data_IF_691255477935
#
_entry.id   IF_691255477935
#
_cell.length_a   1.000
_cell.length_b   1.000
_cell.length_c   1.000
_cell.angle_alpha   90.00
_cell.angle_beta   90.00
_cell.angle_gamma   90.00
#
_symmetry.space_group_name_H-M   'P 1'
#
loop_
_entity.id
_entity.type
_entity.pdbx_description
1 polymer ?
#
# COMPACT_ATOMS: atom_id res chain seq x y z
N UNK A 1 8.21 11.40 7.48
CA UNK A 1 6.85 10.74 6.48
C UNK A 1 6.92 9.19 6.78
N UNK A 2 6.18 8.66 6.98
CA UNK A 2 5.78 7.10 6.66
C UNK A 2 5.37 6.56 5.59
N UNK A 3 5.98 6.06 5.34
CA UNK A 3 5.20 4.80 4.36
C UNK A 3 5.20 3.58 4.26
N UNK A 4 4.14 2.83 3.40
CA UNK A 4 3.91 1.51 3.19
C UNK A 4 4.05 0.69 1.77
N UNK A 5 5.11 -0.67 1.70
CA UNK A 5 5.24 -1.04 0.90
C UNK A 5 4.83 -2.02 1.07
N UNK A 6 4.35 -2.85 -0.30
CA UNK A 6 3.82 -4.78 -0.17
C UNK A 6 4.08 -5.30 -1.23
N UNK A 7 4.08 -6.81 -0.97
CA UNK A 7 3.97 -7.37 -2.64
C UNK A 7 3.11 -8.56 -2.05
N UNK A 8 2.12 -8.97 -3.30
CA UNK A 8 1.16 -9.92 -3.43
C UNK A 8 1.65 -10.69 -4.40
N UNK A 9 0.77 -12.23 -4.12
CA UNK A 9 1.33 -13.02 -4.85
C UNK A 9 -0.23 -13.18 -5.48
N UNK A 10 0.35 -12.72 -7.01
CA UNK A 10 -0.98 -12.52 -7.94
C UNK A 10 -1.40 -13.56 -8.60
N UNK A 11 -0.74 -15.06 -8.41
CA UNK A 11 -1.76 -16.24 -8.56
C UNK A 11 -2.88 -16.53 -7.59
N UNK A 12 -2.16 -16.12 -5.72
CA UNK A 12 -2.90 -16.26 -5.09
C UNK A 12 -4.37 -15.82 -5.15
N UNK A 13 -4.07 -14.23 -5.56
CA UNK A 13 -5.19 -13.83 -5.86
C UNK A 13 -6.14 -14.26 -6.82
N UNK A 14 -5.99 -15.00 -7.73
CA UNK A 14 -6.98 -15.86 -8.57
C UNK A 14 -7.46 -16.86 -7.96
N UNK A 15 -7.30 -17.47 -7.06
CA UNK A 15 -8.02 -18.54 -6.32
C UNK A 15 -8.65 -17.66 -4.77
N UNK A 16 -8.43 -16.85 -4.48
CA UNK A 16 -8.70 -15.82 -2.95
C UNK A 16 -9.66 -14.95 -3.31
N UNK A 17 -9.65 -14.07 -4.41
CA UNK A 17 -10.30 -12.46 -4.39
C UNK A 17 -11.70 -13.10 -5.43
N UNK A 18 -12.57 -12.61 -4.75
CA UNK A 18 -13.79 -12.93 -4.83
C UNK A 18 -14.56 -12.89 -6.46
N UNK A 19 -13.40 -11.56 -7.45
CA UNK A 19 -13.30 -11.87 -8.94
C UNK A 19 -12.63 -12.11 -9.96
N UNK A 20 -12.81 -12.79 -10.98
CA UNK A 20 -11.62 -12.89 -12.00
C UNK A 20 -10.26 -12.14 -12.17
N UNK A 21 -10.36 -10.29 -11.77
CA UNK A 21 -9.97 -9.55 -12.12
C UNK A 21 -9.00 -9.21 -10.78
N UNK A 22 -7.22 -9.43 -11.09
CA UNK A 22 -6.34 -9.24 -10.30
C UNK A 22 -6.46 -7.53 -9.91
N UNK A 23 -6.49 -6.90 -10.70
CA UNK A 23 -6.53 -5.89 -11.35
C UNK A 23 -7.25 -4.54 -10.36
N UNK A 24 -8.58 -5.45 -9.87
CA UNK A 24 -9.51 -4.94 -8.85
C UNK A 24 -9.00 -5.07 -7.61
N UNK A 25 -8.41 -5.95 -6.96
CA UNK A 25 -7.69 -6.63 -5.70
C UNK A 25 -6.74 -4.95 -5.36
N UNK A 26 -5.23 -4.61 -6.51
CA UNK A 26 -5.48 -3.17 -6.24
C UNK A 26 -5.76 -2.24 -5.94
N UNK A 27 -7.10 -1.98 -7.06
CA UNK A 27 -8.13 -0.83 -6.88
C UNK A 27 -8.54 -0.62 -5.06
N UNK A 28 -8.79 -2.17 -4.88
CA UNK A 28 -9.60 -1.96 -3.33
C UNK A 28 -8.59 -1.37 -2.40
N UNK A 29 -7.23 -2.19 -2.45
CA UNK A 29 -6.74 -1.81 -1.76
C UNK A 29 -6.01 -0.36 -1.44
N UNK A 30 -5.66 0.03 -2.74
CA UNK A 30 -5.33 1.59 -3.16
C UNK A 30 -6.37 2.46 -2.34
N UNK A 31 -7.68 2.27 -2.97
CA UNK A 31 -8.91 3.22 -2.20
C UNK A 31 -9.24 3.08 -0.96
N UNK A 32 -8.85 1.88 -0.19
CA UNK A 32 -8.66 1.91 1.44
C UNK A 32 -7.40 2.93 1.92
N UNK A 33 -6.42 2.70 1.26
CA UNK A 33 -5.02 3.38 1.62
C UNK A 33 -5.40 4.99 1.39
N UNK A 34 -6.24 5.14 0.71
CA UNK A 34 -6.54 6.99 0.41
C UNK A 34 -7.56 7.09 1.45
N UNK A 35 -8.49 6.33 1.54
CA UNK A 35 -9.18 7.06 2.48
C UNK A 35 -8.46 6.92 4.07
N UNK A 36 -7.78 6.51 4.26
CA UNK A 36 -7.16 6.50 5.28
C UNK A 36 -5.37 7.04 5.75
N UNK A 37 -5.97 8.43 4.85
CA UNK A 37 -4.59 9.48 4.62
C UNK A 37 -3.42 8.88 3.85
N UNK A 38 -3.27 7.97 3.36
CA UNK A 38 -2.10 7.66 2.58
C UNK A 38 -2.62 8.05 1.05
N UNK A 39 -1.17 8.61 0.09
CA UNK A 39 -1.09 8.79 -1.26
C UNK A 39 -0.11 7.90 -1.53
N UNK A 40 -1.09 7.03 -2.77
CA UNK A 40 -0.44 6.12 -3.48
C UNK A 40 0.56 7.26 -4.66
N UNK A 41 1.40 6.29 -4.89
CA UNK A 41 2.74 6.78 -5.30
C UNK A 41 3.21 6.25 -6.77
N UNK A 42 3.56 4.50 -6.28
CA UNK A 42 3.84 4.19 -7.35
C UNK A 42 3.35 2.60 -7.44
N UNK A 43 2.78 1.37 -7.96
CA UNK A 43 2.97 0.52 -7.52
C UNK A 43 2.17 -0.04 -6.75
N UNK A 44 2.93 -0.56 -5.41
CA UNK A 44 2.28 -1.14 -3.88
C UNK A 44 3.00 0.24 -2.84
N UNK A 45 3.21 1.55 -3.40
CA UNK A 45 4.09 2.30 -2.24
C UNK A 45 2.97 3.72 -2.23
N UNK A 46 2.94 3.45 -1.07
CA UNK A 46 1.74 4.59 -0.58
C UNK A 46 2.77 5.07 0.97
N UNK A 47 2.42 6.49 0.51
CA UNK A 47 3.31 7.71 1.65
C UNK A 47 1.89 7.97 2.34
N UNK A 48 2.16 7.85 4.00
CA UNK A 48 1.34 9.11 4.24
C UNK A 48 1.30 10.10 4.82
N UNK A 49 0.22 11.11 5.14
CA UNK A 49 0.60 12.61 5.31
C UNK A 49 1.23 13.02 6.56
N UNK A 50 0.74 14.10 6.97
CA UNK A 50 1.17 14.66 8.41
C UNK A 50 0.64 13.86 9.57
N UNK A 51 -0.71 13.60 9.37
CA UNK A 51 -1.65 12.58 10.41
C UNK A 51 -0.77 11.09 10.53
N UNK A 52 -0.25 10.57 9.85
CA UNK A 52 0.77 9.48 9.86
C UNK A 52 1.67 9.55 10.96
N UNK A 53 1.37 8.61 12.00
CA UNK A 53 2.47 7.94 12.69
C UNK A 53 3.13 6.43 12.29
N UNK A 54 4.11 6.33 13.00
CA UNK A 54 4.33 4.73 13.33
C UNK A 54 3.13 3.65 13.56
N UNK A 55 2.60 4.30 14.59
CA UNK A 55 1.59 3.66 15.60
C UNK A 55 0.19 3.10 13.95
N UNK A 56 -0.23 4.91 13.84
CA UNK A 56 -1.30 4.58 13.08
C UNK A 56 -1.31 4.10 11.29
N UNK A 57 0.09 3.90 11.07
CA UNK A 57 0.26 2.68 9.82
C UNK A 57 0.38 1.30 10.57
N UNK A 58 0.30 0.77 11.77
CA UNK A 58 0.40 -0.48 12.40
C UNK A 58 -0.76 -0.57 12.07
N UNK A 59 -1.48 0.23 12.67
CA UNK A 59 -3.63 -0.04 12.86
C UNK A 59 -3.87 -0.01 11.44
N UNK A 60 -3.77 0.81 10.56
CA UNK A 60 -3.93 0.99 8.94
C UNK A 60 -3.67 -0.05 8.26
N UNK A 61 -2.75 -0.91 8.88
CA UNK A 61 -2.57 -2.30 8.07
C UNK A 61 -3.17 -3.31 8.71
N UNK A 62 -3.66 -3.64 9.71
CA UNK A 62 -4.19 -4.52 10.57
C UNK A 62 -5.30 -4.24 10.32
N UNK A 63 -6.17 -2.96 9.77
CA UNK A 63 -7.60 -2.92 9.59
C UNK A 63 -7.62 -3.09 8.16
N UNK A 64 -7.11 -3.01 7.15
CA UNK A 64 -6.87 -3.47 5.41
C UNK A 64 -6.95 -5.32 5.49
N UNK A 65 -6.22 -5.63 6.31
CA UNK A 65 -5.79 -7.27 6.48
C UNK A 65 -7.15 -7.49 7.22
N UNK A 66 -8.40 -6.89 7.73
CA UNK A 66 -9.26 -7.58 8.41
C UNK A 66 -10.21 -7.26 7.49
N UNK A 67 -10.28 -5.85 6.94
CA UNK A 67 -11.33 -5.59 5.87
C UNK A 67 -11.42 -6.80 4.39
N UNK A 68 -10.21 -7.02 4.31
CA UNK A 68 -9.87 -7.97 2.92
C UNK A 68 -9.38 -8.98 3.50
N UNK A 69 -9.69 -10.24 3.87
CA UNK A 69 -9.22 -11.22 4.45
C UNK A 69 -8.03 -11.97 3.35
N UNK A 70 -8.75 -12.08 2.09
CA UNK A 70 -7.78 -12.20 0.69
C UNK A 70 -6.08 -11.56 0.78
N UNK A 71 -6.28 -10.27 1.54
CA UNK A 71 -4.92 -9.33 1.64
C UNK A 71 -3.67 -10.31 2.77
N UNK A 72 -4.31 -10.82 3.59
CA UNK A 72 -3.11 -11.48 4.31
C UNK A 72 -2.99 -12.83 3.93
N UNK A 73 -3.77 -13.17 3.10
CA UNK A 73 -3.61 -15.04 2.36
C UNK A 73 -3.03 -14.90 1.15
N UNK A 74 -2.75 -13.75 0.60
CA UNK A 74 -1.88 -13.56 -0.72
C UNK A 74 -0.60 -12.76 -0.46
N UNK A 75 -0.32 -12.34 0.80
CA UNK A 75 0.76 -10.92 1.05
C UNK A 75 1.75 -11.72 0.97
N UNK A 76 3.01 -11.22 0.47
CA UNK A 76 4.22 -12.16 0.79
C UNK A 76 4.99 -11.20 1.58
N UNK A 77 4.86 -9.93 1.67
CA UNK A 77 5.78 -8.90 2.06
C UNK A 77 5.16 -7.71 2.41
N UNK A 78 5.06 -7.22 4.11
CA UNK A 78 4.51 -5.96 3.92
C UNK A 78 5.95 -4.65 4.82
N UNK A 79 6.15 -3.84 4.22
CA UNK A 79 7.26 -3.04 5.29
C UNK A 79 6.89 -1.65 5.36
N UNK A 80 7.04 -1.07 6.69
CA UNK A 80 6.81 0.25 6.46
C UNK A 80 8.23 0.63 7.16
N UNK A 81 8.38 2.03 6.15
CA UNK A 81 9.92 2.92 5.68
C UNK A 81 9.70 4.00 6.50
N UNK A 82 10.52 4.28 7.33
CA UNK A 82 10.36 5.60 7.26
C UNK A 82 11.20 7.05 6.45
N UNK A 83 10.66 7.70 6.01
CA UNK A 83 11.40 9.03 5.25
C UNK A 83 11.57 10.25 5.80
N UNK A 84 13.00 10.27 5.82
CA UNK A 84 13.18 11.55 6.33
C UNK A 84 13.55 12.65 5.24
N UNK A 85 13.87 12.11 4.28
CA UNK A 85 14.20 13.64 2.80
C UNK A 85 13.70 13.25 2.17
N UNK A 86 14.33 14.07 0.74
CA UNK A 86 13.53 14.23 -0.11
C UNK A 86 13.79 12.75 -1.17
N UNK A 87 12.75 12.33 -1.36
CA UNK A 87 12.33 11.09 -1.74
C UNK A 87 12.48 10.91 -3.64
N UNK A 88 11.95 12.19 -4.31
CA UNK A 88 11.31 12.45 -5.77
C UNK A 88 12.74 12.90 -6.04
N UNK A 89 13.33 11.70 -6.76
CA UNK A 89 14.73 12.04 -7.79
C UNK A 89 13.99 12.41 -9.47
N UNK A 90 12.84 12.26 -9.35
CA UNK A 90 12.75 13.65 -10.99
C UNK A 90 13.75 14.70 -11.59
N UNK A 91 13.13 15.57 -10.61
CA UNK A 91 14.21 16.32 -10.48
C UNK A 91 15.89 16.36 -11.19
N UNK A 92 16.20 15.46 -10.06
CA UNK A 92 18.05 14.76 -10.85
C UNK A 92 18.02 14.37 -12.50
N UNK A 93 17.26 13.72 -12.58
CA UNK A 93 16.54 14.04 -14.31
C UNK A 93 16.66 15.06 -15.51
N UNK A 94 16.40 15.78 -14.76
CA UNK A 94 15.54 16.98 -15.82
C UNK A 94 14.01 17.13 -15.54
N UNK A 95 13.59 16.21 -15.20
CA UNK A 95 12.15 15.94 -15.29
C UNK A 95 11.55 16.34 -14.76
N UNK A 96 10.19 17.57 -14.56
CA UNK A 96 9.53 17.67 -13.81
C UNK A 96 8.05 16.96 -13.75
#
# INVERSE_FOLDING_TARGET
MYAVTFDIDTNCLGDQYHNESSTNAYGDIRKFMEANNFAWQQGSVYFGNDKITAVTCVLTIQQLAKKYPWFTACVKDVRMLRIEENNDLMPALGLA
#
